data_IF_933204061939
#
_entry.id   IF_933204061939
#
_cell.length_a   1.000
_cell.length_b   1.000
_cell.length_c   1.000
_cell.angle_alpha   90.00
_cell.angle_beta   90.00
_cell.angle_gamma   90.00
#
_symmetry.space_group_name_H-M   'P 1'
#
loop_
_entity.id
_entity.type
_entity.pdbx_description
1 polymer ?
#
# COMPACT_ATOMS: atom_id res chain seq x y z
N UNK A 1 -71.72 -23.73 -23.31
CA UNK A 1 -71.13 -22.63 -23.66
C UNK A 1 -70.07 -22.51 -22.21
N UNK A 2 -68.99 -23.13 -21.84
CA UNK A 2 -68.24 -22.65 -20.87
C UNK A 2 -67.54 -21.36 -21.06
N UNK A 3 -67.86 -20.62 -20.48
CA UNK A 3 -66.49 -19.72 -20.18
C UNK A 3 -65.51 -19.77 -19.32
N UNK A 4 -64.59 -19.97 -19.95
CA UNK A 4 -63.02 -20.61 -18.67
C UNK A 4 -62.30 -18.82 -18.57
N UNK A 5 -63.07 -18.63 -17.47
CA UNK A 5 -61.91 -17.34 -16.73
C UNK A 5 -60.65 -17.62 -16.37
N UNK A 6 -59.30 -17.80 -17.13
CA UNK A 6 -57.96 -17.42 -16.97
C UNK A 6 -57.98 -15.88 -15.29
N UNK A 7 -57.82 -16.40 -14.10
CA UNK A 7 -57.25 -15.64 -13.25
C UNK A 7 -55.92 -15.50 -13.42
N UNK A 8 -55.30 -14.18 -14.12
CA UNK A 8 -53.75 -14.12 -14.15
C UNK A 8 -53.14 -13.32 -12.97
N UNK A 9 -52.57 -14.42 -12.15
CA UNK A 9 -52.37 -13.55 -10.90
C UNK A 9 -50.73 -13.14 -10.65
N UNK A 10 -50.29 -12.10 -11.41
CA UNK A 10 -49.56 -11.31 -10.87
C UNK A 10 -48.91 -11.13 -9.65
N UNK A 11 -47.65 -12.17 -9.77
CA UNK A 11 -46.89 -12.20 -8.09
C UNK A 11 -46.07 -10.90 -8.11
N UNK A 12 -46.23 -10.15 -7.67
CA UNK A 12 -45.78 -8.82 -7.11
C UNK A 12 -44.56 -9.66 -6.65
N UNK A 13 -42.95 -9.70 -6.82
CA UNK A 13 -42.16 -10.20 -6.60
C UNK A 13 -41.38 -8.51 -5.40
N UNK A 14 -41.36 -8.79 -4.28
CA UNK A 14 -40.90 -7.51 -3.17
C UNK A 14 -39.33 -7.54 -4.16
N UNK A 15 -38.56 -6.39 -4.75
CA UNK A 15 -37.44 -6.45 -5.03
C UNK A 15 -37.09 -5.99 -3.45
N UNK A 16 -36.00 -6.48 -2.82
CA UNK A 16 -36.17 -6.18 -1.52
C UNK A 16 -34.12 -5.54 -2.04
N UNK A 17 -34.40 -4.28 -2.73
CA UNK A 17 -33.47 -3.68 -2.31
C UNK A 17 -32.56 -3.62 -1.12
N UNK A 18 -31.70 -4.49 -1.46
CA UNK A 18 -30.32 -4.47 0.34
C UNK A 18 -29.76 -2.79 -0.66
N UNK A 19 -29.98 -2.26 1.00
CA UNK A 19 -29.29 -1.04 0.92
C UNK A 19 -28.07 -1.43 1.02
N UNK A 20 -26.82 -1.36 -0.55
CA UNK A 20 -25.39 -1.72 0.07
C UNK A 20 -24.95 -0.48 0.75
N UNK A 21 -24.67 -1.46 2.08
CA UNK A 21 -24.00 -0.31 3.05
C UNK A 21 -22.91 0.07 2.32
N UNK A 22 -23.11 1.64 2.62
CA UNK A 22 -21.63 1.96 2.44
C UNK A 22 -20.77 1.87 2.78
N UNK A 23 -19.53 1.99 1.92
CA UNK A 23 -18.55 1.44 2.27
C UNK A 23 -17.36 2.49 2.66
N UNK A 24 -16.97 2.57 3.64
CA UNK A 24 -16.28 3.27 4.68
C UNK A 24 -15.17 2.47 4.87
N UNK A 25 -13.52 2.17 4.36
CA UNK A 25 -12.68 2.06 4.64
C UNK A 25 -11.53 2.53 4.58
N UNK A 26 -10.45 2.70 5.12
CA UNK A 26 -9.14 2.70 5.42
C UNK A 26 -8.15 1.33 4.39
N UNK A 27 -7.28 2.41 3.02
CA UNK A 27 -6.53 1.55 2.25
C UNK A 27 -5.58 1.40 2.45
N UNK A 28 -4.24 0.66 1.96
CA UNK A 28 -3.20 0.58 1.71
C UNK A 28 -2.84 -0.22 0.64
N UNK A 29 -2.22 -0.08 -0.43
CA UNK A 29 -1.33 -0.27 -1.46
C UNK A 29 0.24 -0.73 -1.46
N UNK A 30 0.35 -1.62 -2.21
CA UNK A 30 1.92 -2.65 -2.05
C UNK A 30 2.51 -0.96 -2.90
N UNK A 31 3.73 -1.48 -2.15
CA UNK A 31 5.00 -0.87 -2.56
C UNK A 31 6.05 -1.43 -2.41
N UNK A 32 7.01 -0.62 -3.14
CA UNK A 32 8.24 -1.25 -3.83
C UNK A 32 9.57 0.27 -3.45
N UNK A 33 10.67 -0.55 -3.45
CA UNK A 33 11.73 0.19 -2.82
C UNK A 33 12.79 -0.33 -2.84
N UNK A 34 13.85 -0.06 -2.08
CA UNK A 34 15.59 -0.85 -2.16
C UNK A 34 15.50 -0.40 -0.76
N UNK A 35 16.84 -1.22 0.16
CA UNK A 35 17.24 -1.28 1.68
C UNK A 35 17.79 -0.09 1.61
N UNK A 36 17.61 0.93 2.32
CA UNK A 36 18.47 1.72 2.87
C UNK A 36 17.44 3.29 2.15
N UNK A 37 16.36 3.45 1.54
CA UNK A 37 15.21 4.23 1.18
C UNK A 37 15.00 4.85 2.03
N UNK A 38 14.17 5.95 1.79
CA UNK A 38 12.45 6.74 2.00
C UNK A 38 11.73 6.00 0.70
N UNK A 39 10.40 5.59 1.66
CA UNK A 39 9.20 4.86 0.71
C UNK A 39 8.46 6.02 1.04
N UNK A 40 7.55 6.77 0.57
CA UNK A 40 5.89 7.01 0.83
C UNK A 40 4.82 5.46 0.63
N UNK A 41 4.36 5.27 1.81
CA UNK A 41 3.24 4.78 1.70
C UNK A 41 1.76 5.64 2.01
N UNK A 42 0.95 5.56 0.72
CA UNK A 42 -0.17 6.02 1.07
C UNK A 42 -1.34 5.43 1.59
N UNK A 43 -2.05 6.46 2.92
CA UNK A 43 -3.06 5.78 3.36
C UNK A 43 -4.17 6.32 2.59
N UNK A 44 -4.97 5.76 2.04
CA UNK A 44 -6.37 6.23 1.29
C UNK A 44 -7.83 6.05 2.05
N UNK A 45 -8.32 6.56 1.95
CA UNK A 45 -9.87 7.00 2.09
C UNK A 45 -10.91 6.23 1.30
N UNK A 46 -11.65 5.59 1.19
CA UNK A 46 -12.90 5.48 0.48
C UNK A 46 -14.11 5.56 1.40
N UNK A 47 -14.71 6.56 1.22
CA UNK A 47 -16.14 6.78 2.06
C UNK A 47 -16.91 7.32 0.99
N UNK A 48 -18.25 6.34 1.48
CA UNK A 48 -19.67 6.97 0.94
C UNK A 48 -20.65 8.30 2.15
N UNK A 49 -19.82 8.64 3.40
CA UNK A 49 -20.08 9.58 4.21
C UNK A 49 -19.30 10.60 4.23
N UNK A 50 -19.71 11.60 4.26
CA UNK A 50 -18.34 12.04 5.25
C UNK A 50 -17.86 12.19 6.50
N UNK A 51 -16.49 11.96 6.25
CA UNK A 51 -15.53 12.15 7.68
C UNK A 51 -14.75 13.02 8.07
N UNK A 52 -14.76 13.21 9.08
CA UNK A 52 -13.81 14.71 9.62
C UNK A 52 -13.07 14.07 10.65
N UNK A 53 -12.79 12.84 11.30
CA UNK A 53 -11.92 11.87 11.66
C UNK A 53 -11.58 10.35 10.93
N UNK A 54 -10.40 10.05 11.65
CA UNK A 54 -9.73 8.77 11.69
C UNK A 54 -8.94 7.98 12.63
N UNK A 55 -8.69 6.87 13.08
CA UNK A 55 -7.99 6.78 13.64
C UNK A 55 -7.48 5.27 13.44
N UNK A 56 -5.86 4.58 13.44
CA UNK A 56 -5.77 3.34 13.19
C UNK A 56 -4.31 2.88 13.65
N UNK A 57 -3.78 1.52 13.84
CA UNK A 57 -2.54 1.29 13.85
C UNK A 57 -2.12 0.88 12.74
N UNK A 58 -0.97 1.50 12.33
CA UNK A 58 0.34 0.66 11.66
C UNK A 58 0.98 -0.38 12.03
N UNK A 59 0.94 -1.43 11.68
CA UNK A 59 2.12 -2.54 11.73
C UNK A 59 2.97 -2.40 10.20
N UNK A 60 4.47 -2.30 10.68
CA UNK A 60 5.47 -2.83 9.92
C UNK A 60 6.57 -3.95 10.32
N UNK A 61 6.74 -4.63 9.22
CA UNK A 61 7.91 -5.17 9.67
C UNK A 61 9.03 -5.00 10.48
N UNK A 62 10.00 -5.84 11.16
CA UNK A 62 11.66 -5.70 11.82
C UNK A 62 12.23 -4.82 10.16
N UNK A 63 12.96 -3.83 10.67
CA UNK A 63 13.86 -2.85 10.06
C UNK A 63 13.37 -2.11 8.90
N UNK A 64 11.96 -1.45 8.74
CA UNK A 64 11.28 -0.55 8.29
C UNK A 64 10.60 0.30 9.42
N UNK A 65 10.68 1.66 9.72
CA UNK A 65 10.25 2.99 10.26
C UNK A 65 9.30 3.81 9.66
N UNK A 66 8.53 4.75 10.61
CA UNK A 66 7.77 5.85 10.24
C UNK A 66 8.89 6.62 10.73
N UNK A 67 9.45 7.39 9.39
CA UNK A 67 9.88 8.88 9.14
C UNK A 67 8.92 9.81 10.01
N UNK A 68 8.11 9.89 8.90
CA UNK A 68 7.02 11.26 9.00
C UNK A 68 5.72 10.87 8.64
N UNK A 69 4.23 11.56 8.85
CA UNK A 69 3.26 11.43 8.42
C UNK A 69 2.44 12.58 7.60
N UNK A 70 2.42 12.98 6.82
CA UNK A 70 2.09 14.22 6.18
C UNK A 70 0.28 14.11 5.82
N UNK A 71 -0.54 15.00 6.34
CA UNK A 71 -1.83 14.79 5.21
C UNK A 71 -1.54 15.48 4.06
N UNK A 72 -2.95 15.13 3.13
CA UNK A 72 -2.52 15.35 2.02
C UNK A 72 -3.76 16.17 1.59
N UNK A 73 -4.16 16.92 0.46
CA UNK A 73 -4.92 18.04 0.06
C UNK A 73 -6.36 17.96 0.09
N UNK A 74 -6.72 16.62 0.55
CA UNK A 74 -8.03 16.11 0.77
C UNK A 74 -8.38 16.50 2.15
N UNK A 75 -7.39 16.99 3.34
CA UNK A 75 -7.97 17.75 4.33
C UNK A 75 -8.02 19.31 4.45
N UNK A 76 -8.03 19.80 2.98
CA UNK A 76 -8.70 21.33 2.73
C UNK A 76 -8.88 21.81 3.59
N UNK A 77 -8.03 22.06 5.31
CA UNK A 77 -8.41 22.84 5.94
C UNK A 77 -6.90 23.00 6.67
N UNK A 78 -6.79 24.16 7.10
CA UNK A 78 -5.80 24.72 8.26
C UNK A 78 -5.76 24.32 9.33
N UNK A 79 -7.09 23.96 9.74
CA UNK A 79 -7.08 23.29 10.96
C UNK A 79 -7.06 21.94 11.13
N UNK A 80 -7.19 21.05 10.23
CA UNK A 80 -6.37 19.52 10.16
C UNK A 80 -5.05 19.00 10.70
N UNK A 81 -4.91 18.06 11.58
CA UNK A 81 -3.89 17.81 11.93
C UNK A 81 -3.86 15.80 12.08
N UNK A 82 -2.76 15.88 11.92
CA UNK A 82 -2.33 14.12 12.23
C UNK A 82 -1.56 14.15 13.31
N UNK A 83 -1.41 13.08 14.17
CA UNK A 83 -1.02 13.09 15.49
C UNK A 83 -0.31 11.36 15.16
N UNK A 84 0.95 10.90 15.31
CA UNK A 84 1.28 9.66 16.06
C UNK A 84 2.28 9.17 17.30
N UNK A 85 2.54 7.69 16.89
CA UNK A 85 3.48 7.81 18.18
C UNK A 85 4.13 6.01 17.78
N UNK A 86 4.72 5.92 17.78
CA UNK A 86 5.31 4.39 18.10
C UNK A 86 4.86 3.61 19.61
N UNK A 87 3.92 2.69 19.46
CA UNK A 87 3.84 2.41 20.53
C UNK A 87 4.28 1.04 21.14
N UNK A 88 4.99 0.41 20.44
CA UNK A 88 6.32 -0.82 20.75
C UNK A 88 7.03 -0.48 18.91
N UNK A 89 7.99 -1.41 19.23
CA UNK A 89 8.67 -1.22 18.24
C UNK A 89 7.98 -2.49 16.75
N UNK A 90 8.11 -1.86 15.44
CA UNK A 90 6.86 -1.63 13.93
C UNK A 90 5.70 -1.70 14.88
N UNK A 91 4.93 -1.06 15.82
CA UNK A 91 3.47 -0.33 15.52
C UNK A 91 3.27 0.54 16.00
N UNK A 92 2.38 1.71 15.04
CA UNK A 92 2.36 2.82 15.15
C UNK A 92 0.69 3.26 15.18
N UNK A 93 0.60 3.75 16.42
CA UNK A 93 -0.68 4.29 16.55
C UNK A 93 -1.12 6.00 15.69
N UNK A 94 -1.73 6.52 14.86
CA UNK A 94 -2.03 7.45 14.46
C UNK A 94 -3.58 7.70 14.11
N UNK A 95 -3.56 9.34 14.11
CA UNK A 95 -4.89 9.48 14.27
C UNK A 95 -4.93 10.85 13.41
N UNK A 96 -5.85 11.22 12.35
CA UNK A 96 -5.90 12.79 11.80
C UNK A 96 -7.42 12.88 12.22
N UNK A 97 -7.33 14.09 12.47
CA UNK A 97 -8.78 14.94 13.04
C UNK A 97 -8.98 16.42 12.25
N UNK A 98 -9.91 17.00 12.64
CA UNK A 98 -10.03 18.33 12.17
C UNK A 98 -10.53 19.13 13.34
N UNK A 99 -10.07 19.89 14.00
CA UNK A 99 -10.63 20.71 15.29
C UNK A 99 -11.84 21.76 14.94
N UNK A 100 -12.03 21.58 13.36
CA UNK A 100 -13.02 22.29 13.42
C UNK A 100 -14.53 21.84 12.82
N UNK A 101 -14.54 20.18 12.69
CA UNK A 101 -15.13 19.46 12.25
C UNK A 101 -15.21 19.15 10.56
N UNK A 102 -14.52 20.02 10.06
CA UNK A 102 -14.65 20.57 8.72
C UNK A 102 -14.16 18.48 7.83
N UNK A 103 -15.03 18.67 7.03
CA UNK A 103 -14.62 16.88 6.93
C UNK A 103 -13.74 16.81 5.50
N UNK A 104 -13.49 15.56 5.82
CA UNK A 104 -12.34 15.46 4.48
C UNK A 104 -12.88 15.67 3.09
N UNK A 105 -12.22 15.49 2.25
CA UNK A 105 -13.27 16.16 0.89
C UNK A 105 -12.84 15.11 0.00
N UNK A 106 -14.04 14.81 -0.72
CA UNK A 106 -13.91 13.84 -2.01
C UNK A 106 -14.50 12.36 -1.57
N UNK A 107 -14.58 11.27 -2.06
CA UNK A 107 -15.17 9.73 -1.48
C UNK A 107 -13.53 8.97 -1.85
N UNK A 108 -12.89 9.16 -2.65
CA UNK A 108 -11.44 8.31 -2.69
C UNK A 108 -10.59 9.44 -2.85
N UNK A 109 -9.19 8.43 -2.27
CA UNK A 109 -7.68 8.67 -2.39
C UNK A 109 -7.41 8.45 -1.44
N UNK A 110 -5.77 9.13 -1.56
CA UNK A 110 -4.92 9.22 -0.07
C UNK A 110 -5.32 10.40 0.50
N UNK A 111 -5.40 9.95 1.83
CA UNK A 111 -5.81 11.21 3.62
C UNK A 111 -4.53 11.61 4.14
N UNK A 112 -3.36 10.93 3.65
CA UNK A 112 -2.38 10.17 4.62
C UNK A 112 -0.96 10.04 3.82
N UNK A 113 0.36 10.25 3.94
CA UNK A 113 1.52 9.76 3.39
C UNK A 113 2.42 9.99 4.13
N UNK A 114 2.22 8.26 4.70
CA UNK A 114 3.54 7.74 5.62
C UNK A 114 4.75 7.87 4.95
N UNK A 115 5.66 8.65 5.43
CA UNK A 115 7.58 8.41 5.08
C UNK A 115 7.84 6.90 5.81
N UNK A 116 8.07 6.09 5.37
CA UNK A 116 8.60 4.96 5.54
C UNK A 116 10.00 5.24 5.60
N UNK A 117 11.67 4.72 6.33
CA UNK A 117 12.32 4.76 6.25
C UNK A 117 13.05 2.89 6.26
N UNK A 118 13.35 2.77 5.70
CA UNK A 118 14.15 1.28 5.06
C UNK A 118 15.34 1.15 5.71
N UNK A 119 15.34 0.23 6.68
CA UNK A 119 17.11 -0.24 7.10
C UNK A 119 17.80 -0.68 6.01
N UNK A 120 19.22 -0.45 5.60
CA UNK A 120 19.88 -0.81 4.92
C UNK A 120 20.87 -1.94 4.51
N UNK A 121 20.08 -2.86 5.95
CA UNK A 121 20.64 -4.13 5.73
C UNK A 121 19.29 -5.03 6.14
N UNK A 122 18.25 -4.65 5.42
CA UNK A 122 16.97 -5.19 4.95
C UNK A 122 17.26 -6.22 4.17
N UNK A 123 17.19 -7.14 4.39
CA UNK A 123 17.15 -8.33 3.24
C UNK A 123 15.66 -7.94 2.31
N UNK A 124 16.66 -8.43 1.18
CA UNK A 124 15.77 -8.30 -0.29
C UNK A 124 14.51 -9.35 -0.19
N UNK A 125 12.84 -9.16 -0.23
CA UNK A 125 12.15 -9.89 -0.27
C UNK A 125 10.94 -9.24 0.06
N UNK A 126 9.62 -9.54 0.18
CA UNK A 126 8.06 -9.38 0.31
C UNK A 126 8.10 -8.93 1.95
N UNK A 127 7.43 -7.94 2.55
CA UNK A 127 7.34 -7.73 3.62
C UNK A 127 5.65 -7.69 3.55
N UNK A 128 4.96 -7.99 4.54
CA UNK A 128 3.48 -7.18 4.91
C UNK A 128 3.21 -6.25 5.90
N UNK A 129 2.37 -5.23 5.19
CA UNK A 129 2.22 -4.22 5.99
C UNK A 129 0.97 -4.32 6.22
N UNK A 130 -0.09 -4.03 7.56
CA UNK A 130 -1.01 -4.05 7.98
C UNK A 130 -1.55 -2.69 8.45
N UNK A 131 -2.96 -2.00 8.50
CA UNK A 131 -3.53 -1.34 8.96
C UNK A 131 -4.71 -2.23 9.69
N UNK A 132 -4.89 -1.65 11.12
CA UNK A 132 -5.57 -2.50 11.90
C UNK A 132 -6.12 -1.34 13.17
N UNK A 133 -7.19 -2.07 13.67
CA UNK A 133 -8.24 -0.84 14.93
C UNK A 133 -8.72 0.07 14.04
N UNK A 134 -9.15 0.21 12.84
CA UNK A 134 -9.35 1.20 12.22
C UNK A 134 -10.89 1.75 12.42
N UNK A 135 -11.00 3.13 13.25
CA UNK A 135 -11.72 3.68 13.30
C UNK A 135 -12.13 5.13 12.70
N UNK A 136 -13.17 5.39 12.51
CA UNK A 136 -13.79 6.19 11.89
C UNK A 136 -14.63 6.97 11.99
N UNK A 137 -14.76 8.60 11.99
CA UNK A 137 -15.58 9.50 12.62
C UNK A 137 -16.51 10.00 11.39
N UNK A 138 -17.57 9.80 11.42
CA UNK A 138 -18.65 10.86 10.18
C UNK A 138 -18.84 12.07 10.45
N UNK A 139 -18.93 12.95 10.20
CA UNK A 139 -19.47 14.37 10.17
C UNK A 139 -20.71 14.10 10.97
N UNK A 140 -21.69 13.46 10.67
CA UNK A 140 -23.21 12.97 11.22
C UNK A 140 -22.83 12.00 12.46
N UNK A 141 -23.61 11.87 13.14
CA UNK A 141 -24.16 10.99 14.50
C UNK A 141 -25.13 10.29 13.74
N UNK A 142 -25.12 8.84 14.16
CA UNK A 142 -26.14 7.87 13.67
C UNK A 142 -27.40 8.63 13.53
N UNK A 143 -27.74 9.27 14.17
CA UNK A 143 -29.16 9.42 14.40
C UNK A 143 -29.85 10.62 13.38
N UNK A 144 -28.43 11.16 12.48
CA UNK A 144 -28.44 11.99 11.52
C UNK A 144 -28.04 13.88 11.77
N UNK A 145 -28.18 13.82 12.86
CA UNK A 145 -27.23 15.26 13.91
C UNK A 145 -25.74 15.55 13.45
N UNK A 146 -25.75 16.79 13.24
CA UNK A 146 -24.07 17.24 12.84
C UNK A 146 -23.69 16.64 14.45
N UNK A 147 -22.33 16.54 14.55
CA UNK A 147 -21.73 16.74 15.41
C UNK A 147 -21.19 18.57 16.03
N UNK A 148 -21.95 18.35 17.15
CA UNK A 148 -21.36 19.47 17.87
C UNK A 148 -19.46 19.69 17.73
N UNK A 149 -19.78 21.04 17.60
CA UNK A 149 -18.21 21.37 17.45
C UNK A 149 -17.31 21.15 19.03
N UNK A 150 -15.75 20.06 18.39
CA UNK A 150 -15.03 19.67 19.68
C UNK A 150 -15.11 18.22 20.44
N UNK A 151 -16.26 17.74 20.39
CA UNK A 151 -16.25 16.67 21.10
C UNK A 151 -16.55 15.12 20.26
N UNK A 152 -15.39 14.70 19.97
CA UNK A 152 -15.48 13.59 19.30
C UNK A 152 -15.42 12.50 20.56
N UNK A 153 -16.56 11.90 20.77
CA UNK A 153 -16.62 10.81 21.64
C UNK A 153 -16.28 9.57 21.49
N UNK A 154 -15.37 8.46 22.26
CA UNK A 154 -15.31 7.13 21.38
C UNK A 154 -16.47 6.44 20.90
N UNK A 155 -17.52 6.29 21.61
CA UNK A 155 -19.12 5.70 20.95
C UNK A 155 -19.15 6.55 19.79
N UNK A 156 -18.95 7.37 19.35
CA UNK A 156 -19.28 8.09 17.80
C UNK A 156 -18.24 7.55 16.90
N UNK A 157 -17.63 6.86 17.30
CA UNK A 157 -16.37 6.37 15.92
C UNK A 157 -16.86 4.89 15.61
N UNK A 158 -17.14 4.63 14.21
CA UNK A 158 -17.16 3.79 13.72
C UNK A 158 -15.96 2.48 13.49
N UNK A 159 -15.99 1.23 14.19
CA UNK A 159 -15.09 0.87 13.89
C UNK A 159 -15.62 -0.38 12.49
N UNK A 160 -14.30 0.02 12.20
CA UNK A 160 -13.71 -0.87 10.67
C UNK A 160 -13.60 -2.02 10.39
N UNK A 161 -14.04 -3.20 10.31
CA UNK A 161 -13.72 -4.07 11.06
C UNK A 161 -12.93 -4.68 9.47
N UNK A 162 -12.65 -4.46 8.72
CA UNK A 162 -11.42 -4.87 7.77
C UNK A 162 -9.84 -4.46 8.23
N UNK A 163 -9.38 -5.32 8.33
CA UNK A 163 -8.02 -4.97 8.37
C UNK A 163 -6.84 -4.53 6.71
N UNK A 164 -6.63 -3.07 6.53
CA UNK A 164 -5.92 -3.06 5.53
C UNK A 164 -4.59 -3.81 5.06
N UNK A 165 -4.51 -4.44 4.09
CA UNK A 165 -3.00 -5.22 4.03
C UNK A 165 -2.50 -4.95 2.63
N UNK A 166 -1.41 -4.64 2.89
CA UNK A 166 -0.48 -4.78 1.64
C UNK A 166 1.22 -5.46 1.73
N UNK A 167 1.67 -5.35 0.78
CA UNK A 167 2.98 -6.02 0.51
C UNK A 167 4.12 -4.69 0.50
N UNK A 168 5.31 -4.91 0.52
CA UNK A 168 6.62 -3.88 0.56
C UNK A 168 7.30 -4.70 -0.14
N UNK A 169 7.77 -4.38 -1.37
CA UNK A 169 8.94 -5.35 -1.74
C UNK A 169 10.01 -4.48 -1.94
N UNK A 170 11.45 -5.41 -1.21
CA UNK A 170 12.47 -5.16 -1.00
C UNK A 170 13.49 -5.64 -2.06
N UNK A 171 13.54 -4.90 -2.95
CA UNK A 171 14.54 -5.40 -3.97
C UNK A 171 15.91 -5.24 -3.29
N UNK A 172 17.01 -6.51 -4.32
CA UNK A 172 18.10 -6.62 -3.46
C UNK A 172 19.21 -5.48 -4.61
N UNK A 173 19.96 -4.74 -3.64
CA UNK A 173 20.78 -3.82 -3.96
C UNK A 173 21.88 -4.57 -5.22
N UNK A 174 21.70 -4.41 -6.25
CA UNK A 174 22.03 -4.81 -7.71
C UNK A 174 21.33 -5.50 -8.67
N UNK A 175 19.33 -5.37 -7.92
CA UNK A 175 18.84 -5.92 -9.29
C UNK A 175 18.54 -4.83 -10.90
N UNK A 176 18.82 -3.78 -10.50
CA UNK A 176 18.48 -2.67 -11.40
C UNK A 176 19.28 -3.20 -12.44
N UNK A 177 19.80 -4.14 -13.05
CA UNK A 177 20.19 -4.55 -14.07
C UNK A 177 19.14 -6.02 -15.08
N UNK A 178 18.27 -5.85 -15.40
CA UNK A 178 17.06 -6.63 -15.98
C UNK A 178 18.17 -8.57 -16.78
N UNK A 179 19.13 -8.65 -15.46
CA UNK A 179 18.95 -10.18 -16.03
C UNK A 179 19.44 -10.82 -14.57
N UNK A 180 18.27 -10.38 -13.79
CA UNK A 180 18.43 -11.27 -12.91
C UNK A 180 17.44 -12.65 -13.78
N UNK A 181 18.11 -14.23 -13.33
CA UNK A 181 17.76 -15.26 -13.92
C UNK A 181 18.44 -15.73 -15.03
N UNK A 182 19.71 -15.59 -15.08
CA UNK A 182 21.03 -16.80 -16.26
C UNK A 182 20.79 -18.15 -14.48
N UNK A 183 20.35 -19.27 -14.93
CA UNK A 183 20.69 -20.20 -13.90
C UNK A 183 22.57 -20.82 -14.02
N UNK A 184 22.51 -20.43 -12.61
CA UNK A 184 24.15 -20.84 -12.81
C UNK A 184 24.11 -22.47 -12.65
N UNK A 185 23.76 -22.86 -13.45
CA UNK A 185 23.91 -24.37 -13.82
C UNK A 185 24.74 -24.88 -14.94
N UNK A 186 25.80 -24.88 -15.23
CA UNK A 186 26.71 -25.58 -16.31
C UNK A 186 26.89 -24.55 -17.14
N UNK A 187 28.22 -24.10 -17.21
CA UNK A 187 29.20 -23.54 -18.28
C UNK A 187 30.59 -24.00 -17.77
N UNK A 188 30.80 -25.71 -17.61
CA UNK A 188 31.76 -25.97 -17.76
C UNK A 188 32.42 -25.60 -19.20
N UNK A 189 31.98 -25.09 -20.52
CA UNK A 189 32.21 -24.24 -21.27
C UNK A 189 32.90 -23.23 -21.27
N UNK A 190 33.33 -22.39 -20.42
CA UNK A 190 33.39 -20.79 -21.20
C UNK A 190 33.90 -20.50 -22.56
N UNK A 191 32.95 -20.14 -23.02
CA UNK A 191 33.04 -19.14 -24.45
C UNK A 191 34.77 -18.89 -24.42
N UNK A 192 35.65 -18.34 -25.12
CA UNK A 192 36.31 -17.58 -25.28
C UNK A 192 35.98 -16.42 -26.08
N UNK A 193 36.25 -15.24 -25.94
CA UNK A 193 35.56 -14.03 -26.85
C UNK A 193 36.97 -12.98 -27.24
N UNK A 194 36.98 -12.28 -27.51
CA UNK A 194 37.72 -11.09 -27.89
C UNK A 194 37.00 -9.86 -27.12
N UNK A 195 37.89 -8.45 -26.83
CA UNK A 195 37.11 -7.31 -26.41
C UNK A 195 35.98 -6.92 -27.19
N UNK A 196 35.85 -7.12 -28.44
CA UNK A 196 34.41 -6.58 -29.21
C UNK A 196 32.97 -7.31 -29.12
N UNK A 197 33.71 -8.84 -28.04
CA UNK A 197 32.33 -9.82 -27.46
C UNK A 197 32.40 -10.82 -28.37
N UNK A 198 33.00 -11.01 -29.94
CA UNK A 198 32.95 -11.85 -30.55
C UNK A 198 33.33 -13.35 -30.33
N UNK A 199 32.89 -14.26 -30.46
CA UNK A 199 33.19 -15.65 -29.70
C UNK A 199 34.55 -16.05 -30.89
N UNK A 200 35.46 -16.50 -30.09
CA UNK A 200 36.62 -17.16 -30.64
C UNK A 200 36.86 -18.69 -30.57
N UNK A 201 37.05 -19.15 -31.50
CA UNK A 201 36.81 -20.53 -31.99
C UNK A 201 38.01 -20.95 -30.95
N UNK A 202 39.34 -20.51 -30.63
CA UNK A 202 40.69 -20.65 -29.56
C UNK A 202 40.96 -19.72 -29.06
N UNK A 203 41.95 -20.27 -28.15
CA UNK A 203 42.27 -18.91 -27.57
C UNK A 203 43.37 -18.19 -28.50
N UNK A 204 43.83 -16.98 -28.73
CA UNK A 204 45.15 -16.46 -29.33
C UNK A 204 46.45 -16.68 -28.54
N UNK A 205 46.96 -16.93 -29.43
CA UNK A 205 48.42 -16.80 -28.85
C UNK A 205 49.10 -15.58 -28.50
N UNK A 206 48.84 -14.57 -29.09
CA UNK A 206 49.49 -12.92 -28.46
C UNK A 206 48.03 -12.23 -28.32
N UNK A 207 47.85 -11.45 -27.44
CA UNK A 207 46.88 -10.50 -27.19
C UNK A 207 45.72 -10.96 -25.63
N UNK A 208 44.51 -10.16 -26.15
CA UNK A 208 43.98 -10.11 -25.26
C UNK A 208 42.60 -10.85 -25.16
N UNK A 209 42.10 -11.57 -24.28
CA UNK A 209 40.79 -12.42 -24.25
C UNK A 209 39.66 -12.24 -23.35
N UNK A 210 38.99 -12.75 -23.31
CA UNK A 210 37.34 -12.65 -22.32
C UNK A 210 37.31 -14.53 -22.13
N UNK A 211 37.71 -15.06 -20.95
CA UNK A 211 37.16 -16.85 -21.14
C UNK A 211 36.91 -16.31 -19.41
N UNK A 212 35.71 -17.32 -19.24
CA UNK A 212 35.20 -17.83 -17.92
C UNK A 212 35.13 -16.38 -17.15
N UNK A 213 34.34 -15.75 -17.75
CA UNK A 213 34.62 -13.97 -17.35
C UNK A 213 35.89 -13.49 -16.63
N UNK A 214 37.02 -13.99 -17.26
CA UNK A 214 38.42 -13.44 -16.72
C UNK A 214 39.01 -13.01 -18.31
N UNK A 215 39.84 -11.71 -17.83
CA UNK A 215 40.52 -10.73 -18.91
C UNK A 215 41.82 -11.60 -18.82
N UNK A 216 42.27 -12.20 -19.74
CA UNK A 216 43.40 -13.12 -19.80
C UNK A 216 44.72 -12.68 -20.92
N UNK A 217 45.49 -11.98 -20.87
CA UNK A 217 46.56 -11.17 -21.61
C UNK A 217 47.64 -12.13 -22.01
N UNK A 218 48.29 -12.72 -23.25
CA UNK A 218 49.27 -12.89 -23.59
C UNK A 218 50.04 -12.56 -24.16
N UNK A 219 51.87 -12.54 -23.85
CA UNK A 219 52.61 -12.28 -24.37
C UNK A 219 53.27 -12.93 -25.62
#
# INVERSE_FOLDING_TARGET
MKKLFVLLTMAFLPILASAQAGVNELRISDIKGEAGEQIILPVELVNDQSMIAFGAFLVLPEGVRVEDMALTDRWNSKTANIQYKMVQEGLYKFVGFNLRNVPISGNEGSIVDVTLNVDKNLAAGVYEIRLEQIELAPEKLPDGTDRQNGNLRPEDWVAVQTIGKASLEIKGRGDATGISNVPSAMHENAGIYDLTGRRLKTAPQRGVYIQGKKKIAKH
#
